data_IF_052204243955
#
_entry.id   IF_052204243955
#
_cell.length_a   1.000
_cell.length_b   1.000
_cell.length_c   1.000
_cell.angle_alpha   90.00
_cell.angle_beta   90.00
_cell.angle_gamma   90.00
#
_symmetry.space_group_name_H-M   'P 1'
#
loop_
_entity.id
_entity.type
_entity.pdbx_description
1 polymer ?
#
# COMPACT_ATOMS: atom_id res chain seq x y z
N UNK A 1 -16.83 10.57 -1.24
CA UNK A 1 -16.61 11.27 -2.10
C UNK A 1 -14.83 10.73 -2.21
N UNK A 2 -14.11 10.55 -1.42
CA UNK A 2 -12.94 9.79 -1.75
C UNK A 2 -12.97 8.27 -2.40
N UNK A 3 -13.54 7.59 -1.84
CA UNK A 3 -13.90 6.30 -2.44
C UNK A 3 -14.35 6.75 -4.14
N UNK A 4 -15.14 7.31 -5.15
CA UNK A 4 -15.14 7.91 -5.73
C UNK A 4 -14.24 8.33 -6.69
N UNK A 5 -13.49 8.93 -6.35
CA UNK A 5 -12.20 10.10 -6.25
C UNK A 5 -10.52 8.52 -6.73
N UNK A 6 -10.93 7.74 -5.71
CA UNK A 6 -10.11 6.44 -5.91
C UNK A 6 -10.40 5.25 -7.26
N UNK A 7 -12.28 5.58 -7.00
CA UNK A 7 -12.52 4.18 -8.32
C UNK A 7 -12.18 4.85 -9.53
N UNK A 8 -12.76 6.22 -9.51
CA UNK A 8 -12.21 7.03 -11.02
C UNK A 8 -10.92 6.42 -11.33
N UNK A 9 -10.01 7.51 -10.25
CA UNK A 9 -8.70 6.71 -10.97
C UNK A 9 -8.50 5.23 -10.84
N UNK A 10 -8.60 4.47 -10.31
CA UNK A 10 -8.70 3.23 -10.47
C UNK A 10 -8.38 2.79 -12.54
N UNK A 11 -10.22 3.26 -12.41
CA UNK A 11 -10.30 2.50 -13.98
C UNK A 11 -9.72 3.60 -14.54
N UNK A 12 -9.21 5.09 -14.75
CA UNK A 12 -8.25 5.78 -15.51
C UNK A 12 -7.14 4.67 -15.64
N UNK A 13 -6.30 4.60 -14.30
CA UNK A 13 -5.14 3.67 -14.46
C UNK A 13 -5.04 2.34 -15.38
N UNK A 14 -6.27 1.91 -15.10
CA UNK A 14 -6.71 0.47 -15.81
C UNK A 14 -6.10 0.57 -17.08
N UNK A 15 -6.23 1.17 -17.84
CA UNK A 15 -5.96 1.41 -19.64
C UNK A 15 -4.71 2.13 -19.82
N UNK A 16 -4.01 2.49 -18.48
CA UNK A 16 -2.84 3.62 -18.41
C UNK A 16 -1.44 2.58 -18.40
N UNK A 17 -1.76 1.34 -17.18
CA UNK A 17 -0.92 0.66 -16.89
C UNK A 17 -0.93 -0.63 -17.99
N UNK A 18 0.19 -1.56 -18.09
CA UNK A 18 0.89 -2.95 -18.54
C UNK A 18 1.81 -3.25 -17.18
N UNK A 19 1.60 -4.53 -16.70
CA UNK A 19 1.88 -5.07 -15.75
C UNK A 19 2.27 -6.68 -16.86
N UNK A 20 3.15 -7.36 -16.53
CA UNK A 20 3.89 -9.07 -17.03
C UNK A 20 2.78 -9.84 -17.19
N UNK A 21 3.02 -10.44 -18.39
CA UNK A 21 2.12 -11.35 -18.62
C UNK A 21 2.68 -12.70 -18.23
N UNK A 22 3.31 -13.12 -17.70
CA UNK A 22 3.82 -14.33 -17.48
C UNK A 22 2.57 -15.66 -16.49
N UNK A 23 2.17 -15.10 -15.73
CA UNK A 23 1.30 -15.68 -14.82
C UNK A 23 -0.48 -15.34 -15.33
N UNK A 24 -0.52 -14.41 -15.62
CA UNK A 24 -2.03 -14.21 -16.42
C UNK A 24 -2.01 -13.71 -17.45
N UNK A 25 -2.68 -14.24 -18.71
CA UNK A 25 -2.57 -13.68 -19.97
C UNK A 25 -3.58 -12.53 -20.29
N UNK A 26 -4.81 -12.14 -19.28
CA UNK A 26 -5.85 -11.54 -19.60
C UNK A 26 -5.28 -10.03 -18.97
N UNK A 27 -5.16 -9.10 -20.20
CA UNK A 27 -4.95 -7.72 -20.20
C UNK A 27 -5.52 -7.06 -18.50
N UNK A 28 -6.52 -7.03 -18.83
CA UNK A 28 -7.68 -6.49 -17.79
C UNK A 28 -7.78 -7.30 -16.91
N UNK A 29 -7.33 -8.23 -16.55
CA UNK A 29 -7.69 -9.25 -15.27
C UNK A 29 -6.54 -8.61 -14.32
N UNK A 30 -4.86 -8.73 -15.37
CA UNK A 30 -3.79 -8.74 -14.72
C UNK A 30 -3.56 -7.43 -14.01
N UNK A 31 -3.65 -6.06 -15.04
CA UNK A 31 -3.40 -5.26 -14.20
C UNK A 31 -4.60 -4.54 -13.45
N UNK A 32 -5.84 -5.31 -13.22
CA UNK A 32 -6.78 -5.07 -12.09
C UNK A 32 -6.34 -5.76 -11.11
N UNK A 33 -5.86 -6.64 -10.97
CA UNK A 33 -5.27 -7.81 -9.68
C UNK A 33 -3.94 -6.46 -9.29
N UNK A 34 -3.16 -6.18 -10.12
CA UNK A 34 -2.13 -5.65 -9.78
C UNK A 34 -1.80 -3.84 -9.30
N UNK A 35 -2.76 -3.40 -10.20
CA UNK A 35 -3.35 -2.26 -9.47
C UNK A 35 -4.20 -2.08 -8.44
N UNK A 36 -5.41 -3.23 -7.48
CA UNK A 36 -5.37 -3.05 -6.71
C UNK A 36 -4.29 -3.21 -5.51
N UNK A 37 -3.31 -4.08 -5.94
CA UNK A 37 -2.23 -4.34 -4.87
C UNK A 37 -1.23 -3.26 -4.50
N UNK A 38 -1.47 -2.39 -5.67
CA UNK A 38 -0.42 -1.52 -6.00
C UNK A 38 -1.47 0.01 -5.16
N UNK A 39 -2.43 0.36 -5.26
CA UNK A 39 -3.51 1.12 -4.18
C UNK A 39 -3.28 1.06 -2.86
N UNK A 40 -3.63 -0.45 -2.55
CA UNK A 40 -3.65 -1.32 -1.11
C UNK A 40 -2.00 -0.81 -0.21
N UNK A 41 -0.75 -1.15 -1.42
CA UNK A 41 0.44 -1.00 -0.22
C UNK A 41 0.16 0.61 -0.51
N UNK A 42 0.22 1.55 -1.69
CA UNK A 42 0.60 2.91 -1.01
C UNK A 42 -0.55 3.59 -0.15
N UNK A 43 -1.69 3.11 -0.34
CA UNK A 43 -2.37 3.93 0.87
C UNK A 43 -1.95 3.38 2.26
N UNK A 44 -1.50 2.35 2.59
CA UNK A 44 -0.62 1.50 3.77
C UNK A 44 0.88 2.44 4.23
N UNK A 45 1.49 2.88 3.01
CA UNK A 45 2.57 3.85 3.19
C UNK A 45 2.10 5.23 3.05
N UNK A 46 1.07 5.56 2.51
CA UNK A 46 0.39 7.24 3.15
C UNK A 46 0.09 6.92 4.76
N UNK A 47 -0.12 6.28 5.22
CA UNK A 47 -0.85 6.27 6.75
C UNK A 47 0.60 5.85 7.55
N UNK A 48 1.78 5.35 7.20
CA UNK A 48 2.72 5.04 7.28
C UNK A 48 3.54 6.72 7.58
N UNK A 49 3.50 7.54 6.27
CA UNK A 49 4.06 8.53 6.27
C UNK A 49 3.34 9.82 7.29
N UNK A 50 2.21 9.85 7.45
CA UNK A 50 1.09 10.24 8.35
C UNK A 50 1.91 9.63 9.85
N UNK A 51 2.18 8.75 10.17
CA UNK A 51 3.17 8.43 11.12
C UNK A 51 4.34 8.97 11.51
N UNK A 52 5.03 9.41 10.51
CA UNK A 52 6.48 9.68 10.23
C UNK A 52 7.41 8.99 10.60
N UNK A 53 7.07 7.80 9.77
CA UNK A 53 7.88 6.57 9.76
C UNK A 53 8.36 6.44 8.18
N UNK A 54 8.23 7.31 7.39
CA UNK A 54 8.35 7.29 6.12
C UNK A 54 8.22 8.57 5.88
N UNK A 55 9.77 8.95 4.96
CA UNK A 55 9.75 10.26 4.67
C UNK A 55 8.64 10.95 3.57
N UNK A 56 7.75 12.00 4.32
CA UNK A 56 6.99 12.94 3.28
C UNK A 56 7.53 13.45 1.95
N UNK A 57 8.41 13.67 2.01
CA UNK A 57 10.04 13.89 0.92
C UNK A 57 9.32 12.85 -0.42
N UNK A 58 9.42 11.42 -0.29
CA UNK A 58 9.07 10.58 -1.19
C UNK A 58 8.24 10.37 -1.30
N UNK A 59 7.45 11.57 -1.47
CA UNK A 59 5.85 11.93 -1.78
C UNK A 59 5.47 13.43 -2.52
N UNK A 60 6.58 14.04 -2.61
CA UNK A 60 7.18 15.08 -3.15
C UNK A 60 7.62 15.61 -4.17
N UNK A 61 6.73 15.76 -5.62
CA UNK A 61 7.09 16.10 -6.75
C UNK A 61 8.22 16.45 -6.96
N UNK A 62 8.65 18.02 -6.23
CA UNK A 62 9.67 18.97 -6.69
C UNK A 62 11.07 18.30 -6.10
N UNK A 63 10.92 17.47 -4.82
CA UNK A 63 11.57 16.66 -4.00
C UNK A 63 12.47 15.69 -5.10
N UNK A 64 11.39 14.73 -5.18
CA UNK A 64 11.39 13.61 -6.53
C UNK A 64 11.98 14.39 -7.53
N UNK A 65 11.93 15.24 -7.96
CA UNK A 65 12.96 15.48 -9.36
C UNK A 65 13.93 15.39 -9.04
N UNK A 66 14.85 16.04 -7.80
CA UNK A 66 16.16 16.54 -7.83
C UNK A 66 16.38 15.11 -7.48
N UNK A 67 16.34 13.85 -7.28
CA UNK A 67 16.59 12.73 -7.01
C UNK A 67 16.67 11.86 -8.12
N UNK A 68 15.87 12.20 -8.94
CA UNK A 68 15.47 11.25 -10.25
C UNK A 68 15.88 11.87 -11.38
N UNK A 69 16.24 11.12 -12.62
CA UNK A 69 16.66 11.72 -13.94
C UNK A 69 15.49 11.25 -14.75
N UNK A 70 14.68 10.73 -14.67
CA UNK A 70 13.31 10.19 -15.67
C UNK A 70 13.96 9.40 -16.74
N UNK A 71 14.98 8.49 -16.77
CA UNK A 71 15.36 8.11 -17.83
C UNK A 71 14.34 6.79 -18.35
N UNK A 72 13.17 6.45 -17.89
CA UNK A 72 12.83 5.36 -18.11
C UNK A 72 11.92 5.35 -19.15
N UNK A 73 11.89 4.44 -20.78
CA UNK A 73 11.18 4.74 -21.50
C UNK A 73 9.99 4.35 -21.53
N UNK A 74 9.38 3.74 -20.75
CA UNK A 74 8.24 3.84 -20.36
C UNK A 74 7.16 4.69 -19.56
N UNK A 75 8.31 5.52 -19.42
CA UNK A 75 7.74 6.98 -17.96
C UNK A 75 7.26 6.84 -16.46
N UNK A 76 7.67 5.48 -16.29
CA UNK A 76 7.49 4.71 -14.99
C UNK A 76 8.95 4.42 -13.81
N UNK A 77 9.32 5.74 -14.25
CA UNK A 77 10.62 6.30 -13.42
C UNK A 77 10.97 6.13 -11.94
N UNK A 78 9.45 7.06 -11.33
CA UNK A 78 8.86 7.11 -10.03
C UNK A 78 8.54 5.57 -9.18
N UNK A 79 7.26 4.55 -9.94
CA UNK A 79 7.40 3.73 -9.70
C UNK A 79 8.36 2.84 -9.66
N UNK A 80 9.26 2.75 -10.35
CA UNK A 80 10.45 1.78 -10.63
C UNK A 80 11.33 2.41 -9.52
N UNK A 81 11.92 3.35 -9.30
CA UNK A 81 13.02 3.76 -8.70
C UNK A 81 12.65 4.23 -7.36
N UNK A 82 11.40 4.71 -7.06
CA UNK A 82 10.80 5.17 -5.62
C UNK A 82 9.84 3.72 -4.97
N UNK A 83 8.65 3.75 -5.56
CA UNK A 83 8.07 2.62 -5.45
C UNK A 83 8.24 1.14 -5.30
N UNK A 84 8.87 0.82 -6.18
CA UNK A 84 9.56 -0.60 -6.17
C UNK A 84 10.43 -0.85 -5.01
N UNK A 85 11.47 0.43 -4.98
CA UNK A 85 12.51 -0.03 -3.81
C UNK A 85 11.71 -0.01 -2.59
N UNK A 86 10.78 0.78 -2.22
CA UNK A 86 10.78 0.96 -0.87
C UNK A 86 9.76 -0.21 -0.63
N UNK A 87 8.89 -1.07 -1.02
CA UNK A 87 7.66 -2.02 -1.31
C UNK A 87 9.07 -3.42 -0.85
N UNK A 88 9.84 -3.51 -2.08
CA UNK A 88 10.48 -4.75 -2.21
C UNK A 88 12.06 -4.73 -1.03
N UNK A 89 12.93 -3.47 -1.55
CA UNK A 89 14.18 -3.87 -0.60
C UNK A 89 14.18 -2.93 0.30
N UNK A 90 13.02 -2.57 1.08
CA UNK A 90 12.79 -1.49 2.26
C UNK A 90 12.20 -2.05 3.06
N UNK A 91 10.73 -2.16 2.88
CA UNK A 91 9.96 -2.51 3.82
C UNK A 91 9.72 -3.47 3.91
N UNK A 92 9.71 -5.09 3.19
CA UNK A 92 10.41 -6.22 2.78
C UNK A 92 11.64 -6.52 3.16
N UNK A 93 12.42 -5.84 3.38
CA UNK A 93 14.00 -6.26 3.50
C UNK A 93 14.46 -5.68 5.37
N UNK A 94 14.88 -6.78 6.17
CA UNK A 94 15.16 -6.03 7.48
C UNK A 94 16.90 -5.38 6.86
N UNK A 95 17.56 -4.04 7.71
CA UNK A 95 18.46 -3.52 7.72
C UNK A 95 18.85 -4.01 9.08
N UNK A 96 20.06 -4.22 8.90
CA UNK A 96 21.06 -4.65 9.52
C UNK A 96 22.54 -3.80 9.58
N UNK A 97 22.72 -2.61 10.28
CA UNK A 97 23.74 -1.48 10.46
C UNK A 97 25.14 -2.03 10.36
N UNK A 98 25.38 -3.24 10.72
CA UNK A 98 26.47 -3.96 10.67
C UNK A 98 26.61 -4.98 9.39
N UNK A 99 25.58 -4.93 8.69
CA UNK A 99 25.85 -5.77 7.76
C UNK A 99 25.79 -5.14 6.31
N UNK A 100 27.41 -4.89 5.44
CA UNK A 100 26.95 -4.03 4.29
C UNK A 100 26.75 -4.62 2.97
N UNK A 101 26.09 -5.62 3.29
CA UNK A 101 24.92 -6.35 2.08
C UNK A 101 23.29 -5.52 2.06
N UNK A 102 23.20 -4.39 3.71
CA UNK A 102 22.29 -4.14 3.72
C UNK A 102 21.96 -2.82 3.18
N UNK A 103 20.52 -2.43 2.33
CA UNK A 103 20.97 -1.31 1.66
C UNK A 103 21.23 -1.00 0.64
N UNK A 104 21.44 -1.81 0.01
CA UNK A 104 22.73 -1.34 -1.24
C UNK A 104 22.32 -1.93 -2.66
N UNK A 105 22.47 -1.62 -3.54
CA UNK A 105 22.27 -1.50 -4.97
C UNK A 105 22.34 -3.07 -5.76
N UNK A 106 22.13 -3.53 -6.26
CA UNK A 106 21.93 -4.69 -6.91
C UNK A 106 23.08 -4.69 -7.53
N UNK A 107 23.92 -4.25 -8.55
CA UNK A 107 25.14 -4.00 -8.97
C UNK A 107 26.29 -4.12 -8.14
N UNK A 108 25.88 -3.41 -6.99
CA UNK A 108 26.82 -3.56 -5.66
C UNK A 108 27.28 -4.87 -5.17
N UNK A 109 25.91 -5.00 -4.80
CA UNK A 109 26.19 -6.46 -4.57
C UNK A 109 26.88 -7.41 -5.52
N UNK A 110 26.58 -7.82 -6.74
CA UNK A 110 27.21 -8.29 -7.82
C UNK A 110 29.07 -8.33 -7.71
N UNK A 111 29.27 -6.87 -7.21
CA UNK A 111 30.36 -6.70 -7.76
C UNK A 111 31.12 -6.71 -6.46
N UNK A 112 30.66 -6.84 -4.76
CA UNK A 112 31.29 -7.32 -3.75
C UNK A 112 31.16 -8.98 -4.01
N UNK A 113 30.68 -9.32 -4.69
CA UNK A 113 30.30 -10.92 -4.63
C UNK A 113 28.93 -11.56 -3.92
N UNK A 114 28.25 -10.92 -3.46
CA UNK A 114 27.19 -11.28 -2.13
C UNK A 114 26.18 -12.06 -3.19
N UNK A 115 25.95 -11.56 -4.33
CA UNK A 115 25.28 -12.24 -5.36
C UNK A 115 25.50 -12.64 -6.88
N UNK A 116 25.20 -13.84 -7.25
CA UNK A 116 25.77 -14.69 -8.52
C UNK A 116 24.70 -14.26 -9.76
N UNK A 117 23.47 -14.68 -9.20
CA UNK A 117 22.01 -14.19 -10.33
C UNK A 117 21.06 -13.93 -9.28
N UNK A 118 21.02 -12.17 -9.45
CA UNK A 118 20.25 -11.32 -8.58
C UNK A 118 19.02 -10.95 -9.26
N UNK A 119 18.34 -11.36 -10.07
CA UNK A 119 17.15 -10.64 -10.83
C UNK A 119 15.96 -10.83 -10.12
N UNK A 120 16.13 -12.09 -8.97
CA UNK A 120 14.89 -12.40 -8.39
C UNK A 120 15.26 -12.49 -6.59
N UNK A 121 15.86 -11.63 -6.93
CA UNK A 121 16.39 -11.09 -5.03
C UNK A 121 15.81 -9.79 -4.62
N UNK A 122 14.56 -10.28 -3.92
CA UNK A 122 14.44 -9.19 -3.36
C UNK A 122 14.98 -7.94 -2.74
N UNK A 123 15.86 -8.26 -1.84
CA UNK A 123 16.38 -7.11 -0.39
C UNK A 123 17.22 -6.57 -1.06
N UNK A 124 17.53 -6.53 -2.60
CA UNK A 124 18.65 -5.26 -2.86
C UNK A 124 17.74 -4.32 -4.00
N UNK A 125 18.56 -2.81 -3.67
CA UNK A 125 17.72 -1.84 -4.49
C UNK A 125 18.37 -1.88 -5.95
N UNK A 126 16.91 -1.75 -6.95
CA UNK A 126 17.17 -1.61 -8.53
C UNK A 126 17.21 0.00 -8.68
N UNK A 127 17.50 -0.24 -10.37
CA UNK A 127 17.31 1.06 -11.32
C UNK A 127 18.30 2.16 -11.08
N UNK A 128 19.54 2.02 -10.01
CA UNK A 128 20.61 2.65 -9.84
C UNK A 128 20.76 4.03 -10.82
N UNK A 129 20.49 3.77 -12.41
CA UNK A 129 20.87 4.28 -13.37
C UNK A 129 19.58 5.67 -13.71
N UNK A 130 18.11 5.33 -12.78
CA UNK A 130 17.46 6.50 -12.84
C UNK A 130 17.57 7.58 -11.66
N UNK A 131 18.56 7.45 -11.18
CA UNK A 131 19.02 8.03 -9.75
C UNK A 131 20.25 8.83 -9.73
N UNK A 132 20.43 10.02 -9.67
CA UNK A 132 20.88 10.91 -9.85
C UNK A 132 22.12 11.35 -8.92
N UNK A 133 21.77 10.75 -7.70
CA UNK A 133 23.19 10.42 -6.83
C UNK A 133 22.59 9.36 -5.48
N UNK A 134 23.11 7.90 -5.63
CA UNK A 134 23.17 7.02 -5.15
C UNK A 134 23.13 6.92 -3.31
N UNK A 135 24.01 7.44 -3.00
CA UNK A 135 24.47 8.06 -1.82
C UNK A 135 23.17 8.94 -0.86
N UNK A 136 22.96 9.66 -1.68
CA UNK A 136 21.83 10.96 -0.94
C UNK A 136 20.84 9.58 -1.06
N UNK A 137 20.44 9.41 -2.14
CA UNK A 137 18.98 8.04 -2.54
C UNK A 137 19.16 7.32 -1.90
N UNK A 138 19.89 6.77 -0.89
CA UNK A 138 20.22 5.34 -0.14
C UNK A 138 19.56 6.02 1.28
N UNK A 139 20.24 7.48 1.64
CA UNK A 139 19.87 7.84 2.89
C UNK A 139 18.32 8.28 3.50
N UNK A 140 17.46 8.33 2.19
CA UNK A 140 15.88 8.73 2.34
C UNK A 140 15.33 7.07 3.24
N UNK A 141 16.28 5.94 2.64
CA UNK A 141 15.64 5.00 3.01
C UNK A 141 15.78 4.44 4.48
N UNK A 142 16.91 4.92 4.99
CA UNK A 142 18.04 4.25 6.32
C UNK A 142 16.68 4.32 7.17
N UNK A 143 16.37 5.27 7.99
CA UNK A 143 15.17 5.08 9.22
C UNK A 143 13.75 4.62 8.76
N UNK A 144 13.65 4.18 7.62
CA UNK A 144 12.35 3.22 7.13
C UNK A 144 12.38 2.09 7.49
N UNK A 145 11.43 1.55 8.69
CA UNK A 145 11.01 0.28 9.57
C UNK A 145 10.82 -1.28 8.28
N UNK A 146 11.41 -2.22 8.85
CA UNK A 146 11.18 -3.38 8.19
C UNK A 146 9.50 -3.68 8.95
N UNK A 147 8.14 -4.01 8.12
CA UNK A 147 7.52 -4.49 8.04
C UNK A 147 7.57 -6.24 7.69
N UNK A 148 7.92 -7.02 8.83
CA UNK A 148 7.32 -8.36 8.91
C UNK A 148 6.03 -8.96 8.19
N UNK A 149 5.74 -8.65 6.72
CA UNK A 149 4.21 -9.08 6.27
C UNK A 149 4.14 -9.28 4.62
N UNK A 150 3.55 -10.27 4.12
CA UNK A 150 3.13 -10.54 3.05
C UNK A 150 2.49 -9.44 2.05
N UNK A 151 2.49 -8.39 2.41
CA UNK A 151 1.54 -7.24 2.03
C UNK A 151 3.08 -6.25 0.88
N UNK A 152 3.82 -6.50 1.17
CA UNK A 152 5.26 -6.00 0.66
C UNK A 152 6.01 -6.89 -0.11
N UNK A 153 5.64 -7.69 0.12
CA UNK A 153 6.38 -8.99 -1.07
C UNK A 153 6.47 -9.11 -2.57
N UNK A 154 7.28 -8.98 -3.39
CA UNK A 154 7.22 -9.34 -4.73
C UNK A 154 7.13 -10.53 -4.72
N UNK A 155 6.06 -10.83 -5.57
CA UNK A 155 5.36 -12.20 -6.12
C UNK A 155 6.06 -12.71 -7.64
N UNK A 156 7.38 -12.11 -7.84
CA UNK A 156 7.80 -12.57 -8.72
C UNK A 156 8.99 -13.85 -8.63
N UNK A 157 8.79 -14.70 -8.98
CA UNK A 157 8.92 -15.86 -8.34
C UNK A 157 9.62 -16.86 -9.78
N UNK A 158 10.30 -18.10 -9.39
CA UNK A 158 11.25 -18.66 -10.59
C UNK A 158 10.45 -20.16 -9.86
N UNK A 159 9.59 -20.93 -11.34
CA UNK A 159 9.05 -22.16 -11.47
C UNK A 159 9.96 -23.16 -12.41
N UNK A 160 10.16 -24.33 -11.87
CA UNK A 160 11.01 -25.30 -12.86
C UNK A 160 12.18 -24.54 -14.01
N UNK A 161 12.79 -23.56 -13.24
CA UNK A 161 13.82 -22.71 -14.14
C UNK A 161 13.15 -21.71 -15.06
N UNK A 162 12.31 -21.45 -15.13
CA UNK A 162 11.42 -20.18 -15.83
C UNK A 162 11.02 -19.19 -14.61
N UNK A 163 11.54 -17.96 -15.10
CA UNK A 163 11.17 -16.92 -14.38
C UNK A 163 9.52 -15.92 -14.64
N UNK A 164 9.09 -16.20 -13.76
CA UNK A 164 7.61 -16.02 -14.07
C UNK A 164 7.57 -14.07 -13.03
N UNK A 165 7.28 -13.59 -14.11
CA UNK A 165 7.27 -11.55 -13.24
C UNK A 165 6.05 -11.20 -13.01
N UNK A 166 5.41 -10.94 -12.29
CA UNK A 166 4.38 -10.69 -11.57
C UNK A 166 3.94 -9.16 -11.29
N UNK A 167 5.01 -8.49 -10.54
CA UNK A 167 5.71 -7.28 -9.86
C UNK A 167 6.92 -6.36 -11.03
N UNK A 168 7.18 -7.77 -11.52
CA UNK A 168 8.47 -7.36 -12.40
C UNK A 168 9.55 -6.06 -11.45
N UNK A 169 10.01 -6.57 -10.42
CA UNK A 169 10.65 -6.36 -9.48
C UNK A 169 12.16 -6.45 -10.49
N UNK A 170 13.11 -5.83 -11.32
CA UNK A 170 13.90 -6.11 -12.24
C UNK A 170 14.61 -4.89 -12.99
N UNK A 171 15.73 -4.85 -12.62
CA UNK A 171 16.59 -4.17 -13.88
C UNK A 171 17.18 -4.81 -15.08
N UNK A 172 16.90 -5.51 -15.45
CA UNK A 172 17.16 -6.89 -16.38
C UNK A 172 16.65 -6.17 -17.75
N UNK A 173 17.29 -6.17 -19.14
CA UNK A 173 17.19 -5.40 -20.14
C UNK A 173 15.88 -5.71 -20.71
N UNK A 174 16.08 -7.34 -20.24
CA UNK A 174 14.64 -8.29 -20.93
C UNK A 174 13.10 -7.87 -20.56
N UNK A 175 13.61 -6.96 -19.05
CA UNK A 175 12.74 -6.72 -18.10
C UNK A 175 11.80 -5.25 -18.46
N UNK A 176 12.60 -4.58 -19.10
CA UNK A 176 12.59 -3.18 -19.13
C UNK A 176 11.35 -2.41 -19.38
N UNK A 177 10.89 -3.07 -20.60
CA UNK A 177 9.69 -2.39 -21.08
C UNK A 177 8.32 -3.49 -21.08
N UNK A 178 8.71 -4.39 -19.82
CA UNK A 178 7.42 -4.95 -19.46
C UNK A 178 6.57 -4.11 -18.40
N UNK A 179 7.32 -3.57 -18.04
CA UNK A 179 6.39 -2.76 -16.85
C UNK A 179 5.74 -1.58 -17.00
N UNK A 180 5.16 -1.17 -17.05
CA UNK A 180 4.69 0.16 -17.36
C UNK A 180 3.38 0.98 -16.38
N UNK A 181 3.83 1.96 -15.73
CA UNK A 181 3.11 2.83 -14.87
C UNK A 181 3.62 3.24 -14.53
N UNK A 182 3.20 4.55 -15.32
CA UNK A 182 3.71 6.07 -15.69
C UNK A 182 3.26 7.34 -14.61
N UNK A 183 3.87 8.24 -14.65
CA UNK A 183 4.23 8.55 -13.19
C UNK A 183 3.29 9.52 -12.87
N UNK A 184 2.94 10.25 -13.99
CA UNK A 184 1.55 11.42 -14.26
C UNK A 184 0.38 10.52 -13.40
N UNK A 185 0.09 9.25 -12.95
CA UNK A 185 -0.81 8.56 -12.61
C UNK A 185 -0.57 8.73 -11.22
N UNK A 186 0.45 9.42 -10.69
CA UNK A 186 0.75 9.83 -9.24
C UNK A 186 0.30 11.55 -9.09
N UNK A 187 1.24 12.20 -9.91
CA UNK A 187 1.70 13.13 -9.70
C UNK A 187 0.97 14.47 -10.28
N UNK A 188 -0.13 14.17 -11.20
CA UNK A 188 -1.27 15.25 -11.99
C UNK A 188 -1.85 15.72 -10.88
N UNK A 189 -1.72 16.97 -10.81
CA UNK A 189 -2.63 18.06 -9.88
C UNK A 189 -3.52 18.63 -10.60
N UNK A 190 -3.59 18.66 -11.98
CA UNK A 190 -4.91 19.40 -12.81
C UNK A 190 -5.88 18.35 -12.80
N UNK A 191 -7.47 18.55 -12.91
CA UNK A 191 -8.11 17.46 -13.10
C UNK A 191 -8.31 17.31 -14.62
N UNK A 192 -8.38 15.96 -14.90
CA UNK A 192 -8.12 15.73 -16.42
C UNK A 192 -9.71 15.23 -16.64
N UNK A 193 -10.52 15.65 -17.56
CA UNK A 193 -11.65 14.68 -17.93
C UNK A 193 -11.41 13.74 -18.67
N UNK A 194 -11.63 13.32 -18.60
CA UNK A 194 -11.95 11.35 -19.14
C UNK A 194 -12.77 10.70 -19.47
N UNK A 195 -13.05 9.57 -19.82
CA UNK A 195 -14.14 8.95 -20.36
C UNK A 195 -14.24 7.55 -19.83
N UNK A 196 -14.62 7.35 -18.62
CA UNK A 196 -14.98 5.82 -17.69
C UNK A 196 -16.49 4.76 -18.01
N UNK A 197 -16.75 5.34 -19.50
CA UNK A 197 -18.02 4.67 -19.80
C UNK A 197 -17.74 3.20 -19.89
N UNK A 198 -17.03 2.76 -20.44
CA UNK A 198 -16.42 0.85 -20.51
C UNK A 198 -16.64 0.47 -18.82
N UNK A 199 -16.46 1.42 -17.91
CA UNK A 199 -16.37 1.17 -16.68
C UNK A 199 -17.21 1.07 -15.59
N UNK A 200 -18.10 2.16 -16.17
CA UNK A 200 -19.20 2.62 -14.96
C UNK A 200 -20.45 3.30 -16.03
N UNK A 201 -21.66 3.04 -15.46
CA UNK A 201 -23.07 3.47 -16.30
C UNK A 201 -22.99 4.43 -16.28
N UNK A 202 -22.47 5.71 -15.62
CA UNK A 202 -22.27 7.48 -15.55
C UNK A 202 -20.68 7.72 -16.01
N UNK A 203 -20.11 7.00 -16.64
CA UNK A 203 -18.74 7.29 -16.68
C UNK A 203 -18.07 8.27 -17.86
N UNK A 204 -19.06 8.81 -18.21
CA UNK A 204 -18.50 10.16 -19.45
C UNK A 204 -18.25 11.17 -18.50
N UNK A 205 -17.13 11.62 -18.97
CA UNK A 205 -16.62 13.16 -18.30
C UNK A 205 -16.50 13.48 -16.81
N UNK A 206 -16.00 12.04 -16.70
CA UNK A 206 -15.14 12.09 -14.79
C UNK A 206 -14.17 12.65 -14.60
N UNK A 207 -13.78 13.31 -13.60
CA UNK A 207 -12.65 13.88 -13.40
C UNK A 207 -11.38 13.06 -13.06
N UNK A 208 -10.38 13.15 -12.96
CA UNK A 208 -9.15 12.47 -12.73
C UNK A 208 -7.87 13.00 -12.72
N UNK A 209 -7.26 12.97 -11.47
CA UNK A 209 -5.60 13.32 -11.21
C UNK A 209 -4.91 12.67 -10.66
N UNK A 210 -4.10 12.89 -10.06
CA UNK A 210 -3.09 12.02 -9.28
C UNK A 210 -3.06 11.32 -8.38
N UNK A 211 -2.76 10.25 -8.05
CA UNK A 211 -2.93 9.42 -6.98
C UNK A 211 -2.82 10.16 -5.78
N UNK A 212 -1.71 10.97 -5.24
CA UNK A 212 -1.36 11.52 -4.43
C UNK A 212 -1.94 12.61 -4.23
N UNK A 213 -2.52 13.43 -5.37
CA UNK A 213 -3.12 14.55 -5.26
C UNK A 213 -4.37 14.39 -4.57
N UNK A 214 -5.15 13.15 -4.79
CA UNK A 214 -6.14 12.95 -3.68
C UNK A 214 -6.11 12.34 -2.59
N UNK A 215 -4.89 11.67 -2.29
CA UNK A 215 -4.70 11.14 -0.76
C UNK A 215 -4.56 12.58 0.16
N UNK A 216 -4.01 13.84 -0.47
CA UNK A 216 -3.24 14.98 -0.36
C UNK A 216 -4.79 15.76 0.29
N UNK A 217 -5.47 15.70 -0.61
CA UNK A 217 -6.56 16.15 -0.38
C UNK A 217 -8.14 15.79 0.51
N UNK A 218 -7.67 14.57 1.94
CA UNK A 218 -7.52 14.40 2.64
C UNK A 218 -7.21 13.95 3.92
N UNK A 219 -7.65 14.24 5.34
CA UNK A 219 -6.94 14.14 6.51
C UNK A 219 -7.07 12.45 6.63
N UNK A 220 -5.61 12.14 7.02
CA UNK A 220 -5.59 11.10 7.15
C UNK A 220 -5.22 10.87 8.51
N UNK A 221 -5.77 10.31 9.63
CA UNK A 221 -6.00 10.47 10.92
C UNK A 221 -6.00 8.78 11.62
N UNK A 222 -5.00 8.95 12.42
CA UNK A 222 -5.26 7.39 13.34
C UNK A 222 -5.71 7.66 14.78
N UNK A 223 -5.98 9.27 15.23
CA UNK A 223 -6.48 9.44 16.61
C UNK A 223 -7.71 10.34 16.19
N UNK A 224 -8.73 10.02 16.85
CA UNK A 224 -9.96 10.64 16.60
C UNK A 224 -10.07 11.32 17.92
N UNK A 225 -9.15 12.44 18.54
CA UNK A 225 -9.39 13.03 19.48
C UNK A 225 -10.29 14.27 19.28
N UNK A 226 -10.50 14.67 18.36
CA UNK A 226 -12.13 15.75 18.41
C UNK A 226 -12.86 15.74 17.88
N UNK A 227 -14.05 16.26 17.92
CA UNK A 227 -15.41 16.00 17.45
C UNK A 227 -15.38 16.38 15.88
N UNK A 228 -14.54 17.08 14.90
CA UNK A 228 -13.71 17.49 14.06
C UNK A 228 -12.87 16.43 13.42
N UNK A 229 -11.91 15.81 13.58
CA UNK A 229 -11.34 14.65 13.20
C UNK A 229 -12.30 13.50 13.21
N UNK A 230 -13.03 13.54 13.54
CA UNK A 230 -14.40 12.19 13.60
C UNK A 230 -15.30 12.23 12.51
N UNK A 231 -15.10 13.32 11.96
CA UNK A 231 -16.31 13.94 10.69
C UNK A 231 -15.30 13.72 9.40
N UNK A 232 -13.90 14.24 9.56
CA UNK A 232 -13.06 14.04 8.38
C UNK A 232 -11.94 13.10 8.15
N UNK A 233 -12.12 12.59 8.89
CA UNK A 233 -11.03 11.57 9.59
C UNK A 233 -10.85 10.32 8.24
N UNK A 234 -9.95 9.84 7.52
CA UNK A 234 -10.59 8.72 6.82
C UNK A 234 -9.48 7.61 7.71
N UNK A 235 -10.69 6.96 8.54
CA UNK A 235 -10.52 5.39 9.29
C UNK A 235 -10.09 4.33 8.85
N UNK A 236 -9.20 3.70 8.95
CA UNK A 236 -8.86 2.59 8.48
C UNK A 236 -10.15 1.12 7.64
N UNK A 237 -11.33 1.76 8.86
CA UNK A 237 -12.21 0.80 8.57
C UNK A 237 -13.17 1.37 6.68
N UNK A 238 -12.78 2.47 6.55
CA UNK A 238 -12.97 2.95 5.24
C UNK A 238 -12.46 2.55 3.99
N UNK A 239 -11.25 2.01 4.65
CA UNK A 239 -10.29 1.70 3.61
C UNK A 239 -10.28 0.16 3.44
N UNK A 240 -11.17 -0.81 4.30
CA UNK A 240 -11.38 -1.64 4.08
C UNK A 240 -12.59 -1.69 3.18
N UNK A 241 -13.48 -0.89 3.25
CA UNK A 241 -14.81 -0.54 2.40
C UNK A 241 -14.42 -0.34 1.07
N UNK A 242 -13.32 0.69 0.61
CA UNK A 242 -12.80 0.69 -0.34
C UNK A 242 -12.25 -0.34 -1.11
N UNK A 243 -11.47 -0.99 -0.49
CA UNK A 243 -10.81 -2.42 -0.90
C UNK A 243 -11.96 -3.45 -1.31
N UNK A 244 -12.78 -3.62 -0.69
CA UNK A 244 -13.99 -4.51 -0.90
C UNK A 244 -14.68 -3.72 -1.98
N UNK A 245 -15.08 -2.64 -2.32
CA UNK A 245 -15.42 -2.46 -3.47
C UNK A 245 -14.45 -2.14 -4.63
N UNK A 246 -13.37 -2.17 -4.26
CA UNK A 246 -12.25 -2.52 -5.82
C UNK A 246 -12.56 -3.50 -6.08
N UNK A 247 -12.37 -4.66 -5.37
CA UNK A 247 -12.35 -5.99 -6.03
C UNK A 247 -13.71 -6.19 -6.24
N UNK A 248 -14.39 -5.91 -5.62
CA UNK A 248 -16.05 -6.35 -6.57
C UNK A 248 -16.47 -5.19 -7.85
N UNK A 249 -15.74 -4.38 -7.83
CA UNK A 249 -15.39 -3.94 -9.83
C UNK A 249 -14.47 -4.74 -10.05
N UNK A 250 -13.52 -5.25 -10.20
CA UNK A 250 -12.59 -6.00 -10.96
C UNK A 250 -13.77 -7.34 -11.58
N UNK A 251 -14.91 -7.79 -11.25
CA UNK A 251 -15.51 -8.37 -12.47
C UNK A 251 -16.91 -8.28 -12.54
N UNK A 252 -16.51 -7.46 -13.89
CA UNK A 252 -17.84 -6.95 -14.44
C UNK A 252 -19.29 -7.87 -14.80
N UNK A 253 -18.55 -8.94 -15.03
CA UNK A 253 -19.89 -9.80 -15.17
C UNK A 253 -20.41 -10.57 -13.74
N UNK A 254 -19.67 -10.15 -12.83
CA UNK A 254 -20.01 -10.82 -11.73
C UNK A 254 -20.29 -9.54 -10.31
N UNK A 255 -20.46 -8.39 -10.93
CA UNK A 255 -20.04 -7.14 -9.86
C UNK A 255 -21.07 -7.55 -8.28
N UNK A 256 -22.16 -7.95 -8.56
CA UNK A 256 -22.90 -8.59 -7.80
C UNK A 256 -22.85 -10.04 -7.29
N UNK A 257 -22.22 -10.77 -7.80
CA UNK A 257 -21.91 -12.05 -7.63
C UNK A 257 -20.34 -12.43 -7.15
N UNK A 258 -19.17 -11.36 -7.27
CA UNK A 258 -17.96 -11.50 -6.76
C UNK A 258 -18.32 -11.38 -5.23
N UNK A 259 -19.12 -10.45 -4.86
CA UNK A 259 -18.78 -10.66 -3.46
C UNK A 259 -19.35 -12.04 -3.25
N UNK A 260 -20.16 -12.67 -3.34
CA UNK A 260 -20.76 -14.22 -2.60
C UNK A 260 -19.98 -15.03 -3.19
N UNK A 261 -18.75 -14.90 -4.01
CA UNK A 261 -17.97 -15.81 -4.64
C UNK A 261 -16.70 -15.95 -3.50
N UNK A 262 -16.12 -15.06 -3.62
CA UNK A 262 -15.12 -14.33 -2.56
C UNK A 262 -15.53 -14.82 -1.03
N UNK A 263 -16.63 -14.35 -0.62
CA UNK A 263 -16.93 -14.65 0.79
C UNK A 263 -15.97 -13.54 1.98
N UNK A 264 -15.35 -12.74 0.80
CA UNK A 264 -14.56 -11.44 2.06
C UNK A 264 -15.03 -10.66 2.44
N UNK A 265 -15.75 -10.80 3.40
CA UNK A 265 -16.54 -9.20 3.83
C UNK A 265 -15.61 -8.50 5.24
N UNK A 266 -15.37 -7.28 5.55
CA UNK A 266 -14.80 -6.71 6.77
C UNK A 266 -15.65 -6.99 7.78
N UNK A 267 -14.96 -7.58 8.73
CA UNK A 267 -15.67 -7.45 10.06
C UNK A 267 -16.14 -6.36 10.44
N UNK A 268 -17.17 -5.65 10.94
CA UNK A 268 -17.42 -4.41 11.41
C UNK A 268 -16.74 -3.98 12.81
N UNK A 269 -16.21 -2.74 13.02
CA UNK A 269 -15.70 -2.62 14.37
C UNK A 269 -16.51 -3.10 15.48
N UNK A 270 -17.47 -2.87 15.97
CA UNK A 270 -18.41 -3.30 16.78
C UNK A 270 -17.92 -4.77 16.91
N UNK A 271 -18.19 -5.80 16.01
CA UNK A 271 -17.86 -7.16 16.62
C UNK A 271 -16.42 -7.22 16.67
N UNK A 272 -15.72 -6.36 15.86
CA UNK A 272 -14.24 -6.97 16.68
C UNK A 272 -13.65 -6.30 17.93
N UNK A 273 -14.26 -5.33 17.80
CA UNK A 273 -14.36 -4.75 19.14
C UNK A 273 -15.16 -5.65 20.65
N UNK A 274 -15.92 -6.31 20.09
CA UNK A 274 -16.87 -7.18 21.45
C UNK A 274 -15.69 -8.23 21.30
N UNK A 275 -15.03 -9.13 19.68
CA UNK A 275 -14.63 -10.19 20.32
C UNK A 275 -12.93 -9.63 20.94
N UNK A 276 -12.46 -8.73 20.61
CA UNK A 276 -11.31 -8.09 21.79
C UNK A 276 -11.77 -8.22 22.86
N UNK A 277 -12.50 -6.89 22.86
CA UNK A 277 -13.09 -7.25 24.93
C UNK A 277 -13.35 -8.64 25.34
N UNK A 278 -14.26 -9.28 24.82
CA UNK A 278 -14.73 -10.97 24.90
C UNK A 278 -13.18 -11.66 25.54
N UNK A 279 -12.67 -12.02 24.72
CA UNK A 279 -11.34 -12.57 24.55
C UNK A 279 -9.98 -12.03 25.50
N UNK A 280 -10.15 -10.80 25.90
CA UNK A 280 -9.12 -10.15 27.43
C UNK A 280 -9.98 -10.41 28.30
N UNK A 281 -11.36 -10.16 28.49
CA UNK A 281 -12.02 -10.84 29.87
C UNK A 281 -11.51 -12.02 30.44
N UNK A 282 -12.03 -12.85 29.25
CA UNK A 282 -11.69 -14.40 29.88
C UNK A 282 -10.34 -14.82 29.68
N UNK A 283 -9.54 -14.24 29.28
CA UNK A 283 -7.92 -14.40 29.27
C UNK A 283 -7.36 -13.73 31.17
N UNK A 284 -8.13 -12.52 31.23
CA UNK A 284 -7.10 -11.75 32.52
C UNK A 284 -8.25 -12.58 33.58
N UNK A 285 -9.83 -12.99 33.53
CA UNK A 285 -10.54 -13.67 34.29
C UNK A 285 -9.80 -15.27 34.53
N UNK A 286 -9.02 -15.77 33.72
CA UNK A 286 -8.27 -16.99 33.64
C UNK A 286 -6.84 -17.08 34.30
N UNK A 287 -6.27 -15.73 34.76
CA UNK A 287 -5.57 -15.88 35.56
C UNK A 287 -5.71 -14.91 37.02
N UNK A 288 -7.21 -13.65 37.07
CA UNK A 288 -7.16 -13.29 38.21
C UNK A 288 -8.43 -14.08 39.06
N UNK A 289 -9.18 -14.50 38.14
CA UNK A 289 -10.07 -15.62 39.01
C UNK A 289 -11.80 -15.58 38.14
N UNK A 290 -12.03 -16.80 37.72
CA UNK A 290 -13.54 -16.95 36.81
C UNK A 290 -14.67 -16.42 37.81
N UNK A 291 -14.71 -15.85 38.72
CA UNK A 291 -15.69 -15.65 39.44
C UNK A 291 -16.76 -14.69 38.80
N UNK A 292 -18.14 -14.73 38.76
CA UNK A 292 -18.74 -13.45 38.29
C UNK A 292 -18.92 -12.38 38.79
N UNK A 293 -18.14 -12.14 40.09
CA UNK A 293 -17.72 -11.04 40.77
C UNK A 293 -16.77 -10.20 39.38
N UNK A 294 -15.10 -10.52 39.54
CA UNK A 294 -14.23 -10.96 38.71
C UNK A 294 -14.53 -10.14 36.77
N UNK A 295 -15.38 -11.11 36.56
CA UNK A 295 -15.56 -10.95 35.54
C UNK A 295 -16.59 -9.75 35.09
N UNK A 296 -17.65 -9.00 35.68
CA UNK A 296 -18.19 -8.15 35.80
C UNK A 296 -17.55 -7.06 36.16
N UNK A 297 -16.36 -6.90 36.71
CA UNK A 297 -15.33 -6.25 36.87
C UNK A 297 -14.64 -5.42 35.73
N UNK A 298 -13.87 -6.68 35.35
CA UNK A 298 -13.26 -6.84 33.82
C UNK A 298 -14.10 -6.11 32.53
N UNK A 299 -15.54 -6.68 32.57
CA UNK A 299 -16.20 -6.20 31.63
C UNK A 299 -16.46 -4.39 31.68
N UNK A 300 -16.73 -3.89 33.11
CA UNK A 300 -16.71 -2.98 33.14
C UNK A 300 -15.40 -1.86 32.91
N UNK A 301 -14.47 -2.44 33.17
CA UNK A 301 -12.89 -1.73 32.76
C UNK A 301 -13.08 -1.56 31.21
N UNK A 302 -13.20 -2.54 30.82
CA UNK A 302 -13.25 -2.72 29.00
C UNK A 302 -14.56 -1.68 28.33
N UNK A 303 -16.00 -1.65 29.03
CA UNK A 303 -16.86 -1.14 28.64
C UNK A 303 -16.51 0.96 28.55
N UNK A 304 -14.98 0.91 29.61
CA UNK A 304 -14.70 2.50 30.11
C UNK A 304 -15.13 3.37 28.61
N UNK A 305 -15.61 4.57 28.64
CA UNK A 305 -15.69 5.56 27.97
C UNK A 305 -15.01 6.80 28.45
N UNK A 306 -14.92 7.98 27.87
CA UNK A 306 -14.22 8.85 28.18
C UNK A 306 -15.67 9.51 29.08
N UNK A 307 -16.92 9.48 28.59
CA UNK A 307 -18.15 9.81 29.57
C UNK A 307 -18.18 9.07 30.54
N UNK A 308 -17.65 7.99 30.60
CA UNK A 308 -17.69 7.10 31.98
C UNK A 308 -17.15 6.85 32.84
N UNK A 309 -15.97 7.60 32.71
CA UNK A 309 -14.38 7.49 33.96
C UNK A 309 -14.77 8.17 35.35
N UNK A 310 -14.41 7.25 35.95
CA UNK A 310 -14.89 7.25 37.24
C UNK A 310 -13.68 7.96 37.76
N UNK A 311 -12.61 7.92 37.41
CA UNK A 311 -11.65 9.01 37.91
C UNK A 311 -11.37 11.03 37.59
N UNK A 312 -11.70 10.40 36.75
CA UNK A 312 -12.95 12.08 36.06
C UNK A 312 -13.92 12.58 36.94
N UNK A 313 -14.53 11.96 38.23
CA UNK A 313 -15.64 12.76 38.67
C UNK A 313 -15.27 13.11 40.62
N UNK A 314 -13.76 13.23 40.30
CA UNK A 314 -12.73 13.92 41.40
C UNK A 314 -12.21 15.15 40.72
N UNK A 315 -12.87 15.76 40.30
CA UNK A 315 -12.06 17.58 40.34
C UNK A 315 -13.33 18.49 40.58
#
# INVERSE_FOLDING_TARGET
>A
QFYNEIQNWYFWAMDQVEFPDDEDKDRKNRNAKNLIRMITRIIFIWFMKEKRLIPANLFDKSYIDTLLNYGDATGSTYYKAILQNLFFATLNTPMRKDDPQSRIFIEDAKKFGFVNDGYLQQGYFRYSRFITDKEAFLKEFDNIPFLNGGLFESLDKKIKGREIRIDCFSNHPKNETRLKVPDYLFFTSEEQETDLSAYLENGNHKKVRGLFTILNSYNFTVEENTPLDQEVALDPELLGKVFENLLASYNPDTATTARKATGSYYTPREIVDYMVTESLVINLAGTLGDEPATIEKLKKLFSYSEDNNPFNAEE
#
